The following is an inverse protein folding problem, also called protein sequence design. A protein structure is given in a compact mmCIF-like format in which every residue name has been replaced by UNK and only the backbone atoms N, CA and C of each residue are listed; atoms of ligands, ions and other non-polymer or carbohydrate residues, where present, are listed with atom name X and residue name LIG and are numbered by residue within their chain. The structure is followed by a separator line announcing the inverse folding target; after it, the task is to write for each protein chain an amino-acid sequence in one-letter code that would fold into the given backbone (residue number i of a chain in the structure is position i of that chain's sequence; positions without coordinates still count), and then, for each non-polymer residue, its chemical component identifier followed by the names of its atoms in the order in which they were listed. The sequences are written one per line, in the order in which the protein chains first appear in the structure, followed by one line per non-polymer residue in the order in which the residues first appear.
data_IF_313466933951
#
_entry.id   IF_313466933951
#
_cell.length_a   1.000
_cell.length_b   1.000
_cell.length_c   1.000
_cell.angle_alpha   90.00
_cell.angle_beta   90.00
_cell.angle_gamma   90.00
#
_symmetry.space_group_name_H-M   'P 1'
#
loop_
_entity.id
_entity.type
_entity.pdbx_description
1 polymer ?
#
# COMPACT_ATOMS: atom_id res chain seq x y z
N UNK A 1 -21.72 5.21 10.11
CA UNK A 1 -20.54 5.74 10.44
C UNK A 1 -19.35 4.56 9.78
N UNK A 2 -18.67 5.15 9.30
CA UNK A 2 -17.56 3.49 9.03
C UNK A 2 -16.63 3.83 10.14
N UNK A 3 -16.25 2.59 10.54
CA UNK A 3 -14.90 2.59 11.80
C UNK A 3 -13.52 3.65 11.23
N UNK A 4 -13.30 3.40 10.16
CA UNK A 4 -12.15 4.18 9.47
C UNK A 4 -12.34 5.83 9.28
N UNK A 5 -11.66 6.82 9.10
CA UNK A 5 -11.72 8.29 8.82
C UNK A 5 -11.23 8.13 7.24
N UNK A 6 -10.89 7.18 6.79
CA UNK A 6 -10.20 6.90 5.28
C UNK A 6 -11.38 6.45 4.73
N UNK A 7 -12.66 5.81 5.00
CA UNK A 7 -13.68 5.38 3.87
C UNK A 7 -15.33 6.14 3.94
N UNK A 8 -14.92 7.12 5.69
CA UNK A 8 -15.74 8.06 6.06
C UNK A 8 -16.29 8.87 5.35
N UNK A 9 -17.77 9.33 4.62
CA UNK A 9 -18.14 10.13 3.88
C UNK A 9 -17.59 11.47 3.41
N UNK A 10 -17.33 11.96 3.82
CA UNK A 10 -16.97 13.40 4.82
C UNK A 10 -15.54 13.72 5.52
N UNK A 11 -14.81 12.83 6.27
CA UNK A 11 -13.45 12.27 6.79
C UNK A 11 -12.40 11.86 5.49
N UNK A 12 -13.27 11.53 5.02
CA UNK A 12 -12.66 10.98 3.53
C UNK A 12 -11.62 12.32 2.97
N UNK A 13 -12.38 13.24 2.63
CA UNK A 13 -12.28 14.71 2.04
C UNK A 13 -10.86 14.95 2.51
N UNK A 14 -10.61 14.52 3.75
CA UNK A 14 -9.11 15.10 4.59
C UNK A 14 -8.15 14.05 4.86
N UNK A 15 -8.42 12.72 5.19
CA UNK A 15 -7.89 12.01 5.26
C UNK A 15 -7.59 10.36 4.33
N UNK A 16 -8.88 10.40 3.00
CA UNK A 16 -8.72 9.37 2.62
C UNK A 16 -8.43 9.53 1.58
N UNK A 17 -8.00 8.38 0.51
CA UNK A 17 -7.98 8.65 -0.98
C UNK A 17 -8.49 7.18 -1.94
N UNK A 18 -9.44 7.90 -2.50
CA UNK A 18 -10.76 6.89 -3.27
C UNK A 18 -9.15 5.81 -3.95
N UNK A 19 -8.62 6.57 -4.77
CA UNK A 19 -8.30 5.92 -5.85
C UNK A 19 -7.46 4.80 -5.45
N UNK A 20 -6.25 5.02 -3.86
CA UNK A 20 -5.51 4.07 -3.48
C UNK A 20 -6.69 2.55 -2.69
N UNK A 21 -7.33 3.61 -2.07
CA UNK A 21 -8.68 2.71 -1.05
C UNK A 21 -8.92 1.49 -2.13
N UNK A 22 -9.74 1.92 -3.40
CA UNK A 22 -10.28 1.23 -4.08
C UNK A 22 -9.70 -0.32 -4.59
N UNK A 23 -7.50 -0.05 -4.69
CA UNK A 23 -7.27 -0.96 -5.41
C UNK A 23 -7.51 -2.19 -3.85
N UNK A 24 -8.09 -1.79 -2.75
CA UNK A 24 -8.25 -2.94 -1.93
C UNK A 24 -9.54 -3.22 -1.69
N UNK A 25 -10.29 -2.83 -2.50
CA UNK A 25 -11.69 -3.58 -2.70
C UNK A 25 -12.09 -5.18 -2.47
N UNK A 26 -12.65 -5.38 -2.48
CA UNK A 26 -13.13 -7.17 -2.42
C UNK A 26 -13.37 -7.31 -3.61
N UNK A 27 -13.76 -6.75 -5.13
CA UNK A 27 -13.48 -6.79 -6.77
C UNK A 27 -12.04 -6.88 -7.06
N UNK A 28 -10.94 -6.06 -6.34
CA UNK A 28 -9.89 -6.30 -7.56
C UNK A 28 -9.41 -7.51 -6.56
N UNK A 29 -9.39 -7.73 -4.93
CA UNK A 29 -9.11 -8.81 -4.46
C UNK A 29 -9.10 -10.40 -5.17
N UNK A 30 -10.91 -10.31 -5.62
CA UNK A 30 -11.19 -11.75 -6.10
C UNK A 30 -10.94 -11.62 -7.90
N UNK A 31 -10.73 -10.33 -8.48
CA UNK A 31 -10.15 -10.23 -9.86
C UNK A 31 -8.41 -10.83 -9.65
N UNK A 32 -7.99 -10.14 -8.82
CA UNK A 32 -6.60 -10.99 -8.39
C UNK A 32 -6.45 -12.49 -8.42
N UNK A 33 -7.46 -13.37 -7.41
CA UNK A 33 -7.84 -14.46 -7.47
C UNK A 33 -8.17 -15.49 -8.81
N UNK A 34 -8.86 -14.40 -9.68
CA UNK A 34 -8.85 -14.68 -11.16
C UNK A 34 -7.63 -14.91 -11.81
N UNK A 35 -6.72 -14.29 -11.35
CA UNK A 35 -5.57 -13.90 -12.44
C UNK A 35 -4.39 -15.59 -11.42
N UNK A 36 -4.76 -15.14 -10.42
CA UNK A 36 -4.10 -16.58 -9.85
C UNK A 36 -4.39 -17.78 -10.66
N UNK A 37 -5.44 -18.23 -10.18
CA UNK A 37 -6.26 -19.40 -11.19
C UNK A 37 -5.79 -19.48 -11.89
N UNK A 38 -5.91 -18.59 -12.94
CA UNK A 38 -5.73 -18.89 -14.60
C UNK A 38 -3.95 -18.84 -14.74
N UNK A 39 -2.75 -18.28 -14.36
CA UNK A 39 -2.20 -18.79 -14.17
C UNK A 39 -1.25 -19.60 -13.49
N UNK A 40 -1.72 -20.35 -12.36
CA UNK A 40 -1.82 -21.82 -11.88
C UNK A 40 -2.31 -22.65 -12.67
N UNK A 41 -3.33 -22.51 -13.42
CA UNK A 41 -4.17 -23.56 -14.50
C UNK A 41 -2.94 -23.49 -15.74
N UNK A 42 -2.78 -22.54 -16.30
CA UNK A 42 -2.03 -22.58 -17.49
C UNK A 42 -0.61 -23.63 -17.18
N UNK A 43 -0.01 -22.86 -16.04
CA UNK A 43 0.96 -23.30 -16.13
C UNK A 43 1.55 -25.22 -15.07
N UNK A 44 -0.25 -25.17 -14.77
CA UNK A 44 -0.08 -26.85 -14.47
C UNK A 44 -0.23 -27.74 -15.77
N UNK A 45 -0.77 -26.79 -16.41
CA UNK A 45 -1.08 -27.78 -18.21
C UNK A 45 -0.05 -27.82 -18.55
N UNK A 46 1.44 -26.72 -18.86
CA UNK A 46 2.21 -26.63 -19.70
C UNK A 46 3.18 -27.04 -18.96
N UNK A 47 3.22 -27.93 -17.92
CA UNK A 47 3.87 -28.30 -17.51
C UNK A 47 3.62 -29.89 -17.24
N UNK A 48 2.87 -30.40 -17.59
CA UNK A 48 2.11 -32.00 -17.52
C UNK A 48 1.77 -32.13 -16.03
N UNK A 49 1.12 -31.35 -14.98
CA UNK A 49 1.01 -31.59 -13.70
C UNK A 49 -0.79 -32.14 -13.90
N UNK A 50 -1.61 -31.23 -14.69
CA UNK A 50 -2.49 -31.25 -15.08
C UNK A 50 -2.99 -32.11 -16.53
N UNK A 51 -4.02 -32.70 -16.79
CA UNK A 51 -3.69 -33.24 -18.47
C UNK A 51 -4.58 -31.83 -18.98
N UNK A 52 -3.74 -31.53 -19.96
CA UNK A 52 -3.62 -30.13 -21.03
C UNK A 52 -5.27 -29.80 -21.63
N UNK A 53 -5.78 -31.19 -21.88
CA UNK A 53 -7.27 -31.19 -21.96
C UNK A 53 -8.09 -30.27 -21.20
N UNK A 54 -8.07 -31.05 -19.31
CA UNK A 54 -8.37 -30.66 -18.38
C UNK A 54 -8.16 -29.03 -17.84
N UNK A 55 -6.47 -28.75 -18.15
CA UNK A 55 -6.49 -27.24 -17.92
C UNK A 55 -6.91 -26.10 -19.32
N UNK A 56 -6.99 -26.76 -20.05
CA UNK A 56 -7.54 -25.72 -21.09
C UNK A 56 -9.02 -25.44 -21.14
N UNK A 57 -9.68 -26.55 -20.38
CA UNK A 57 -11.39 -26.83 -20.43
C UNK A 57 -11.55 -25.67 -18.76
N UNK A 58 -10.50 -25.98 -18.09
CA UNK A 58 -10.55 -24.57 -16.83
C UNK A 58 -10.32 -23.32 -17.45
N UNK A 59 -9.63 -22.89 -18.09
CA UNK A 59 -9.44 -21.80 -18.53
C UNK A 59 -10.05 -21.00 -19.46
N UNK A 60 -10.89 -21.82 -20.55
CA UNK A 60 -11.91 -21.33 -21.40
C UNK A 60 -12.96 -21.05 -20.13
N UNK A 61 -13.66 -21.53 -19.14
CA UNK A 61 -14.32 -21.50 -18.81
C UNK A 61 -14.20 -20.14 -17.58
N UNK A 62 -12.70 -19.77 -16.64
CA UNK A 62 -12.97 -18.88 -16.21
C UNK A 62 -12.70 -17.54 -16.43
N UNK A 63 -12.75 -17.51 -18.17
CA UNK A 63 -13.06 -16.56 -19.08
C UNK A 63 -14.28 -15.34 -18.75
N UNK A 64 -15.16 -16.74 -18.54
CA UNK A 64 -16.78 -16.12 -18.45
C UNK A 64 -16.92 -15.41 -16.88
N UNK A 65 -16.36 -16.37 -16.13
CA UNK A 65 -16.50 -16.51 -14.16
C UNK A 65 -16.25 -15.44 -14.09
N UNK A 66 -17.71 -14.97 -13.08
CA UNK A 66 -17.83 -13.98 -11.79
C UNK A 66 -18.16 -14.78 -10.69
N UNK A 67 -17.51 -14.31 -10.00
CA UNK A 67 -17.33 -14.95 -8.37
C UNK A 67 -19.09 -14.15 -7.48
N UNK A 68 -19.32 -15.29 -6.72
CA UNK A 68 -20.70 -14.87 -5.79
C UNK A 68 -19.88 -14.18 -4.95
N UNK A 69 -19.81 -12.79 -4.38
CA UNK A 69 -19.22 -12.11 -3.21
C UNK A 69 -20.14 -12.25 -2.27
N UNK A 70 -21.46 -12.48 -2.30
CA UNK A 70 -22.14 -12.85 -0.98
C UNK A 70 -21.81 -14.32 -0.47
N UNK A 71 -21.53 -14.79 -1.30
CA UNK A 71 -20.85 -16.35 -0.90
C UNK A 71 -19.49 -16.59 -0.20
N UNK A 72 -19.10 -15.65 -0.64
CA UNK A 72 -17.37 -15.51 -0.59
C UNK A 72 -17.70 -14.71 1.26
N UNK A 73 -18.02 -13.82 1.15
CA UNK A 73 -18.20 -13.19 2.63
C UNK A 73 -18.67 -14.52 3.58
N UNK A 74 -20.16 -15.11 3.20
CA UNK A 74 -20.53 -15.89 3.70
C UNK A 74 -19.48 -17.10 4.63
N UNK A 75 -18.39 -17.31 3.28
CA UNK A 75 -17.01 -18.54 3.51
C UNK A 75 -16.48 -17.69 4.84
N UNK A 76 -16.09 -16.69 4.58
CA UNK A 76 -14.87 -15.80 5.22
C UNK A 76 -15.82 -16.05 6.96
N UNK A 77 -16.78 -15.52 7.04
CA UNK A 77 -17.49 -16.21 8.70
C UNK A 77 -17.13 -17.41 8.98
N UNK A 78 -17.40 -18.57 8.28
CA UNK A 78 -17.20 -19.82 7.97
C UNK A 78 -15.52 -20.22 8.46
N UNK A 79 -14.66 -20.36 7.45
CA UNK A 79 -13.42 -20.93 7.37
C UNK A 79 -12.61 -19.92 7.45
N UNK A 80 -12.82 -18.59 8.02
CA UNK A 80 -11.48 -17.63 8.29
C UNK A 80 -11.13 -16.65 7.28
N UNK A 81 -11.12 -17.53 6.08
CA UNK A 81 -10.14 -16.54 4.89
C UNK A 81 -11.43 -17.47 3.85
N UNK A 82 -11.20 -16.38 2.57
CA UNK A 82 -11.83 -16.16 1.31
C UNK A 82 -11.81 -17.30 0.38
N UNK A 83 -10.55 -18.06 0.22
CA UNK A 83 -9.86 -19.10 -0.57
C UNK A 83 -11.11 -20.10 -0.61
N UNK A 84 -11.51 -20.85 0.54
CA UNK A 84 -12.36 -21.88 0.41
C UNK A 84 -13.58 -21.76 -0.54
N UNK A 85 -14.51 -20.61 -0.21
CA UNK A 85 -15.53 -20.47 -0.52
C UNK A 85 -15.43 -20.08 -2.61
N UNK A 86 -13.89 -19.43 -2.97
CA UNK A 86 -14.21 -18.83 -4.05
C UNK A 86 -13.86 -20.07 -4.77
N UNK A 87 -12.30 -21.08 -4.06
CA UNK A 87 -12.11 -22.37 -4.98
C UNK A 87 -13.83 -22.99 -5.40
N UNK A 88 -14.33 -23.24 -4.50
CA UNK A 88 -15.94 -23.95 -4.50
C UNK A 88 -16.44 -23.54 -5.42
N UNK A 89 -16.92 -22.27 -5.89
CA UNK A 89 -17.79 -21.74 -6.54
C UNK A 89 -17.05 -21.84 -8.01
N UNK A 90 -15.58 -21.84 -8.14
CA UNK A 90 -14.92 -22.11 -9.50
C UNK A 90 -15.27 -23.60 -9.33
N UNK A 91 -15.01 -24.81 -8.49
CA UNK A 91 -15.20 -26.40 -8.82
C UNK A 91 -17.04 -26.21 -9.72
N UNK A 92 -17.31 -25.50 -8.69
CA UNK A 92 -18.95 -25.89 -9.44
C UNK A 92 -19.10 -25.22 -10.67
N UNK A 93 -18.89 -24.55 -11.06
CA UNK A 93 -18.43 -23.40 -12.21
C UNK A 93 -17.90 -24.91 -13.30
N UNK A 94 -16.99 -25.14 -13.29
CA UNK A 94 -16.14 -25.66 -13.94
C UNK A 94 -16.69 -27.52 -14.59
N UNK A 95 -17.56 -27.70 -13.45
CA UNK A 95 -18.62 -29.12 -13.37
C UNK A 95 -17.26 -30.11 -12.84
N UNK A 96 -17.91 -31.20 -12.22
CA UNK A 96 -17.29 -32.51 -11.90
C UNK A 96 -16.03 -32.86 -12.70
N UNK A 97 -16.01 -33.08 -14.03
CA UNK A 97 -14.81 -33.64 -15.25
C UNK A 97 -13.79 -32.52 -15.37
N UNK A 98 -13.78 -31.76 -15.10
CA UNK A 98 -12.69 -30.38 -14.76
C UNK A 98 -12.84 -29.71 -13.18
N UNK A 99 -13.43 -30.11 -12.16
CA UNK A 99 -12.58 -30.00 -10.93
C UNK A 99 -11.17 -29.84 -10.49
N UNK A 100 -10.92 -31.19 -10.75
CA UNK A 100 -9.58 -31.79 -10.17
C UNK A 100 -8.30 -31.00 -10.92
N UNK A 101 -8.42 -30.34 -12.18
CA UNK A 101 -7.83 -29.47 -12.62
C UNK A 101 -7.87 -27.85 -11.91
N UNK A 102 -8.71 -27.51 -10.94
CA UNK A 102 -8.68 -26.45 -9.88
C UNK A 102 -7.93 -26.43 -8.59
N UNK A 103 -7.23 -25.23 -8.53
CA UNK A 103 -6.37 -24.85 -7.08
C UNK A 103 -5.28 -25.87 -7.08
N UNK A 104 -4.89 -26.77 -7.60
CA UNK A 104 -3.92 -27.98 -7.63
C UNK A 104 -2.95 -27.54 -6.67
N UNK A 105 -2.51 -27.91 -5.34
CA UNK A 105 -1.38 -27.64 -4.83
C UNK A 105 -1.49 -26.57 -4.49
N UNK A 106 -2.04 -25.66 -4.23
CA UNK A 106 -2.18 -24.09 -3.81
C UNK A 106 -2.90 -24.28 -2.54
N UNK A 107 -2.54 -23.56 -1.90
CA UNK A 107 -3.33 -23.20 -0.53
C UNK A 107 -3.92 -21.97 -0.47
N UNK A 108 -4.98 -21.67 0.53
CA UNK A 108 -5.57 -20.19 0.62
C UNK A 108 -4.44 -18.73 0.87
N UNK A 109 -3.82 -19.03 1.55
CA UNK A 109 -2.77 -18.07 1.91
C UNK A 109 -1.66 -17.74 0.31
N UNK A 110 -1.55 -18.89 0.14
CA UNK A 110 -1.31 -18.26 -1.68
C UNK A 110 -1.94 -17.50 -2.63
N UNK A 111 -3.01 -17.86 -2.82
CA UNK A 111 -3.75 -16.82 -3.39
C UNK A 111 -4.20 -15.31 -2.43
N UNK A 112 -4.56 -15.32 -1.16
CA UNK A 112 -3.95 -14.05 -0.35
C UNK A 112 -2.95 -13.19 -0.42
N UNK A 113 -2.15 -13.96 -0.35
CA UNK A 113 -1.02 -12.83 -0.48
C UNK A 113 -0.22 -12.82 -1.74
N UNK A 114 -0.18 -13.45 -2.39
CA UNK A 114 -0.52 -13.23 -3.93
C UNK A 114 -1.28 -11.76 -4.28
N UNK A 115 -2.47 -11.97 -4.11
CA UNK A 115 -3.03 -10.47 -5.05
C UNK A 115 -2.63 -9.79 -3.67
N UNK A 116 -2.14 -9.88 -2.50
CA UNK A 116 -1.85 -8.70 -1.63
C UNK A 116 -0.70 -7.81 -2.37
N UNK A 117 0.39 -8.78 -2.48
CA UNK A 117 1.68 -8.19 -3.61
C UNK A 117 0.87 -7.63 -4.76
N UNK A 118 0.38 -8.01 -5.60
CA UNK A 118 -0.40 -7.56 -6.72
C UNK A 118 -0.99 -6.00 -6.46
N UNK A 119 -1.47 -6.08 -5.70
CA UNK A 119 -2.30 -4.88 -5.13
C UNK A 119 -1.55 -3.81 -4.44
N UNK A 120 0.17 -4.02 -3.83
CA UNK A 120 1.13 -3.29 -3.31
C UNK A 120 1.91 -2.82 -4.65
N UNK A 121 1.68 -3.67 -5.70
CA UNK A 121 2.78 -3.32 -6.78
C UNK A 121 2.18 -2.36 -7.71
N UNK A 122 0.65 -2.09 -8.00
CA UNK A 122 -0.46 -1.07 -7.97
C UNK A 122 -0.10 -0.07 -7.42
N UNK A 123 -0.10 -0.14 -6.09
CA UNK A 123 -0.36 0.69 -5.28
C UNK A 123 1.22 1.62 -5.29
N UNK A 124 2.32 1.33 -5.36
CA UNK A 124 3.57 1.41 -5.63
C UNK A 124 3.92 2.17 -6.80
N UNK A 125 3.17 1.85 -7.78
CA UNK A 125 3.35 2.75 -8.57
C UNK A 125 2.91 4.16 -8.58
N UNK A 126 1.59 4.25 -8.21
CA UNK A 126 1.01 5.78 -7.86
C UNK A 126 1.73 6.50 -6.47
N UNK A 127 2.28 5.69 -6.05
CA UNK A 127 2.91 6.42 -4.39
C UNK A 127 4.08 7.06 -4.79
N UNK A 128 4.73 6.15 -5.79
CA UNK A 128 6.16 6.56 -6.57
C UNK A 128 5.85 7.63 -7.64
N UNK A 129 5.46 8.05 -8.35
CA UNK A 129 4.36 9.25 -9.06
C UNK A 129 4.21 10.21 -8.08
N UNK A 130 3.72 10.23 -7.37
CA UNK A 130 3.72 10.84 -6.20
C UNK A 130 4.52 11.66 -5.15
N UNK A 131 5.21 10.78 -4.36
CA UNK A 131 6.69 10.76 -4.06
C UNK A 131 7.03 11.99 -4.86
N UNK A 132 7.41 11.68 -6.59
CA UNK A 132 8.57 12.46 -8.00
C UNK A 132 7.64 13.98 -7.93
N UNK A 133 6.24 14.05 -7.87
CA UNK A 133 5.13 15.12 -7.69
C UNK A 133 5.72 16.06 -6.39
N UNK A 134 5.84 15.48 -5.07
CA UNK A 134 5.82 15.80 -3.52
C UNK A 134 7.43 16.77 -4.35
N UNK A 135 8.78 15.87 -4.16
CA UNK A 135 9.80 16.21 -4.80
C UNK A 135 9.84 17.33 -5.73
N UNK A 136 9.00 17.30 -7.12
CA UNK A 136 9.39 17.97 -7.78
C UNK A 136 8.66 19.88 -7.17
N UNK A 137 7.70 19.66 -6.52
CA UNK A 137 7.16 20.74 -5.76
C UNK A 137 7.50 21.50 -4.72
N UNK A 138 8.69 20.91 -4.19
CA UNK A 138 9.59 21.45 -2.79
C UNK A 138 11.13 21.88 -3.84
N UNK A 139 10.79 21.52 -5.29
CA UNK A 139 11.96 22.28 -5.95
C UNK A 139 11.54 23.33 -6.56
N UNK A 140 10.63 23.29 -6.47
CA UNK A 140 10.03 24.78 -7.34
C UNK A 140 9.46 25.93 -5.92
N UNK A 141 9.48 25.41 -4.83
CA UNK A 141 9.37 26.36 -3.91
C UNK A 141 10.83 26.60 -3.26
N UNK A 142 11.93 26.23 -3.58
CA UNK A 142 13.60 26.30 -4.23
C UNK A 142 13.51 27.44 -4.69
N UNK A 143 13.09 27.03 -5.79
CA UNK A 143 14.00 27.83 -7.22
C UNK A 143 12.91 29.27 -6.73
N UNK A 144 11.65 29.52 -6.39
CA UNK A 144 10.76 30.86 -5.94
C UNK A 144 11.18 31.49 -4.41
N UNK A 145 11.38 30.71 -3.44
CA UNK A 145 12.13 31.39 -2.11
C UNK A 145 13.15 31.03 -1.89
N UNK A 146 14.23 30.55 -2.31
CA UNK A 146 14.98 29.65 -1.63
C UNK A 146 16.53 30.37 -1.09
N UNK A 147 15.94 31.82 -1.74
CA UNK A 147 17.34 32.75 -1.22
C UNK A 147 16.72 33.69 0.15
N UNK A 148 15.33 33.73 -0.04
CA UNK A 148 14.88 33.92 0.92
C UNK A 148 15.49 33.78 2.62
N UNK A 149 15.54 34.79 3.15
CA UNK A 149 16.29 34.52 5.26
C UNK A 149 14.45 34.21 5.57
N UNK A 150 15.43 32.65 7.07
CA UNK A 150 14.38 32.40 7.67
C UNK A 150 14.98 32.72 9.17
N UNK A 151 14.23 32.44 10.43
CA UNK A 151 14.37 32.43 11.41
C UNK A 151 14.91 31.25 11.64
N UNK A 152 16.14 30.92 12.16
CA UNK A 152 16.43 28.94 12.36
C UNK A 152 15.96 29.09 14.00
N UNK A 153 15.33 27.93 13.97
CA UNK A 153 14.61 27.64 15.28
C UNK A 153 15.25 26.17 16.19
N UNK A 154 15.87 26.45 17.02
CA UNK A 154 16.10 25.29 17.26
C UNK A 154 15.80 24.64 19.00
N UNK A 155 15.25 23.69 19.55
CA UNK A 155 14.59 23.38 20.42
C UNK A 155 13.52 24.12 20.55
N UNK A 156 12.67 24.97 19.67
CA UNK A 156 11.23 25.76 19.88
C UNK A 156 11.83 27.49 19.97
N UNK A 157 13.72 27.74 20.24
CA UNK A 157 13.99 29.15 20.63
C UNK A 157 14.33 29.28 19.12
N UNK A 158 14.47 30.98 19.13
CA UNK A 158 15.18 31.91 17.87
C UNK A 158 16.92 31.48 17.91
N UNK A 159 17.40 31.28 16.42
CA UNK A 159 18.73 30.78 16.55
C UNK A 159 19.16 31.88 15.75
N UNK A 160 20.28 32.16 14.78
CA UNK A 160 21.13 32.19 13.49
C UNK A 160 20.08 32.04 12.13
N UNK A 161 20.20 33.08 11.48
CA UNK A 161 19.58 33.16 10.31
C UNK A 161 19.67 32.04 9.65
N UNK A 162 18.90 31.45 8.48
CA UNK A 162 18.82 30.27 7.55
C UNK A 162 18.36 30.85 6.57
N UNK A 163 18.47 29.69 5.17
CA UNK A 163 17.69 30.51 3.76
C UNK A 163 16.21 29.55 4.49
N UNK A 164 15.39 29.71 3.41
CA UNK A 164 14.42 28.98 3.00
C UNK A 164 14.85 27.93 2.16
N UNK A 165 15.55 27.98 1.56
CA UNK A 165 16.31 27.11 0.80
C UNK A 165 16.79 25.86 1.60
N UNK A 166 18.07 26.23 2.32
CA UNK A 166 17.90 25.49 3.60
C UNK A 166 17.17 24.79 4.82
N UNK A 167 15.84 25.16 4.92
CA UNK A 167 14.77 24.63 5.21
C UNK A 167 14.40 23.61 4.35
N UNK A 168 13.50 23.90 3.16
CA UNK A 168 12.98 23.10 2.40
C UNK A 168 14.33 21.74 1.85
N UNK A 169 15.16 21.96 1.95
CA UNK A 169 16.20 20.67 1.44
C UNK A 169 16.00 20.11 2.40
N UNK A 170 15.59 20.32 3.40
CA UNK A 170 15.53 19.08 4.91
C UNK A 170 14.18 18.46 4.53
N UNK A 171 13.00 18.72 4.02
CA UNK A 171 11.40 18.57 3.57
C UNK A 171 12.17 17.19 2.56
N UNK A 172 12.36 18.06 1.19
CA UNK A 172 13.41 16.94 0.15
C UNK A 172 13.96 15.87 0.35
N UNK A 173 15.09 15.78 0.70
CA UNK A 173 16.48 15.03 0.88
C UNK A 173 15.70 13.34 1.46
N UNK A 174 14.99 13.41 2.29
CA UNK A 174 13.93 12.35 2.71
C UNK A 174 13.70 11.89 1.98
N UNK A 175 12.80 12.55 0.76
CA UNK A 175 11.52 11.79 0.49
C UNK A 175 12.17 11.34 -1.25
N UNK A 176 13.62 12.30 -1.62
CA UNK A 176 14.10 11.38 -2.50
C UNK A 176 15.11 10.13 -2.09
N UNK A 177 15.64 9.46 -0.71
CA UNK A 177 15.68 8.94 -0.23
C UNK A 177 14.46 7.97 0.19
N UNK A 178 13.57 7.83 0.17
CA UNK A 178 12.25 7.24 0.47
C UNK A 178 12.19 6.55 -1.02
N UNK A 179 12.15 7.67 -2.27
CA UNK A 179 12.03 6.79 -3.56
C UNK A 179 13.19 5.84 -3.84
N UNK A 180 14.48 5.88 -3.42
CA UNK A 180 15.29 4.69 -3.46
C UNK A 180 15.46 3.59 -2.73
N UNK A 181 14.46 3.85 -1.48
CA UNK A 181 14.34 2.58 -0.62
C UNK A 181 13.21 1.97 -1.34
N UNK A 182 11.94 2.97 -2.08
CA UNK A 182 10.97 1.86 -2.68
C UNK A 182 11.69 0.99 -3.85
N UNK A 183 12.31 1.27 -4.50
CA UNK A 183 13.27 0.85 -5.12
C UNK A 183 13.55 -0.31 -4.54
N UNK A 184 14.42 -0.17 -3.67
CA UNK A 184 15.13 -1.20 -3.19
C UNK A 184 14.51 -2.14 -2.96
N UNK A 185 13.14 -2.16 -1.90
CA UNK A 185 12.39 -3.16 -1.11
C UNK A 185 11.50 -3.99 -2.40
N UNK A 186 11.25 -3.17 -3.88
CA UNK A 186 10.01 -3.65 -4.71
C UNK A 186 10.43 -5.38 -4.74
N UNK A 187 11.67 -5.49 -5.47
CA UNK A 187 12.42 -6.69 -5.93
C UNK A 187 11.69 -7.67 -5.15
N UNK A 188 12.14 -7.36 -3.68
CA UNK A 188 11.89 -8.71 -2.50
C UNK A 188 10.52 -8.51 -1.85
N UNK A 189 9.57 -7.35 -2.25
CA UNK A 189 8.31 -7.57 -1.82
C UNK A 189 7.69 -7.94 -2.75
N UNK A 190 8.02 -7.77 -4.29
CA UNK A 190 6.69 -7.70 -5.24
C UNK A 190 7.05 -9.34 -5.51
N UNK A 191 6.84 -10.54 -4.43
CA UNK A 191 7.43 -12.10 -5.23
C UNK A 191 6.12 -12.95 -4.90
N UNK A 192 5.65 -13.79 -6.00
CA UNK A 192 5.04 -14.64 -6.22
C UNK A 192 4.30 -15.56 -4.62
N UNK A 193 3.47 -15.62 -3.86
CA UNK A 193 3.29 -16.79 -2.97
C UNK A 193 2.36 -17.51 -3.39
N UNK A 194 3.44 -19.21 -3.51
CA UNK A 194 3.03 -20.62 -3.87
C UNK A 194 4.04 -21.59 -3.37
N UNK A 195 3.30 -22.24 -2.71
CA UNK A 195 4.01 -22.80 -1.49
C UNK A 195 3.13 -23.80 -0.85
N UNK A 196 2.28 -24.29 -1.70
CA UNK A 196 0.86 -25.09 -0.53
C UNK A 196 0.75 -25.30 0.68
N UNK A 197 -0.20 -26.11 0.58
CA UNK A 197 -0.84 -26.64 2.49
C UNK A 197 0.47 -25.72 3.45
N UNK A 198 1.74 -26.40 3.85
CA UNK A 198 3.08 -26.50 4.77
C UNK A 198 3.75 -26.03 4.07
N UNK A 199 3.85 -25.29 3.22
CA UNK A 199 4.76 -23.88 2.49
C UNK A 199 5.87 -25.01 1.67
N UNK A 200 5.58 -26.78 1.67
CA UNK A 200 6.97 -27.76 1.13
C UNK A 200 6.95 -27.52 -0.32
N UNK A 201 5.93 -27.14 -0.90
CA UNK A 201 5.19 -27.52 -2.50
C UNK A 201 4.80 -29.34 -2.82
N UNK A 202 5.26 -29.80 -2.05
CA UNK A 202 5.03 -30.99 -2.16
C UNK A 202 4.00 -31.68 -2.87
N UNK A 203 2.78 -31.34 -3.29
CA UNK A 203 1.59 -31.62 -3.97
C UNK A 203 2.21 -31.40 -5.29
N UNK A 204 3.35 -31.13 -6.12
CA UNK A 204 4.09 -31.07 -7.50
C UNK A 204 4.92 -31.87 -7.29
N UNK A 205 5.54 -31.79 -6.20
CA UNK A 205 7.06 -32.37 -6.34
C UNK A 205 7.99 -31.61 -7.13
N UNK A 206 8.93 -32.21 -8.42
CA UNK A 206 9.93 -31.47 -8.88
C UNK A 206 8.77 -30.77 -10.01
N UNK A 207 8.13 -31.08 -10.29
CA UNK A 207 7.08 -29.51 -11.30
C UNK A 207 7.05 -28.25 -10.08
N UNK A 208 7.10 -28.23 -8.91
CA UNK A 208 6.76 -27.02 -7.95
C UNK A 208 7.44 -25.80 -8.78
N UNK A 209 8.98 -25.17 -8.97
CA UNK A 209 9.82 -24.87 -9.09
C UNK A 209 9.48 -24.06 -10.63
N UNK A 210 9.07 -25.23 -11.85
CA UNK A 210 8.87 -24.75 -12.64
C UNK A 210 7.60 -24.10 -13.21
N UNK A 211 6.81 -24.54 -12.55
CA UNK A 211 5.08 -23.98 -12.29
C UNK A 211 5.06 -22.52 -11.63
N UNK A 212 6.02 -22.53 -10.37
CA UNK A 212 5.99 -21.63 -9.51
C UNK A 212 7.13 -19.83 -10.59
N UNK A 213 8.00 -20.55 -11.23
CA UNK A 213 8.41 -19.77 -12.07
C UNK A 213 7.51 -19.05 -13.16
N UNK A 214 7.02 -19.85 -13.90
CA UNK A 214 5.91 -19.19 -14.74
C UNK A 214 4.84 -18.73 -14.27
N UNK A 215 3.98 -19.22 -12.89
CA UNK A 215 3.14 -18.51 -12.91
C UNK A 215 3.43 -17.02 -12.30
N UNK A 216 4.93 -16.79 -11.77
CA UNK A 216 5.29 -15.06 -11.57
C UNK A 216 5.68 -14.31 -12.65
N UNK A 217 5.66 -15.33 -13.62
CA UNK A 217 6.05 -14.38 -15.26
C UNK A 217 4.92 -13.53 -15.83
N UNK A 218 3.80 -14.93 -15.81
CA UNK A 218 2.59 -14.10 -16.30
C UNK A 218 1.92 -13.23 -15.28
N UNK A 219 2.16 -13.19 -13.83
CA UNK A 219 1.87 -12.23 -13.28
C UNK A 219 2.44 -11.04 -13.31
N UNK A 220 3.57 -11.20 -13.72
CA UNK A 220 4.39 -10.01 -13.89
C UNK A 220 4.92 -10.05 -12.28
N UNK A 221 5.46 -10.88 -11.39
CA UNK A 221 5.74 -10.76 -9.76
C UNK A 221 7.49 -11.73 -10.06
N UNK A 222 7.84 -11.28 -9.45
CA UNK A 222 9.38 -11.86 -9.01
C UNK A 222 9.31 -13.69 -8.61
N UNK A 223 10.06 -14.61 -8.85
CA UNK A 223 10.24 -15.64 -8.09
C UNK A 223 10.65 -16.04 -6.94
N UNK A 224 10.18 -16.30 -6.24
CA UNK A 224 10.57 -16.26 -4.63
C UNK A 224 10.87 -17.94 -4.50
N UNK A 225 12.18 -18.76 -4.39
CA UNK A 225 12.53 -19.95 -4.44
C UNK A 225 11.82 -21.21 -2.93
N UNK A 226 11.82 -19.56 -1.67
CA UNK A 226 11.47 -19.90 -0.20
C UNK A 226 9.85 -19.48 -0.06
N UNK A 227 9.20 -20.38 0.72
CA UNK A 227 8.05 -20.07 1.24
C UNK A 227 8.19 -19.25 1.94
N UNK A 228 7.26 -18.20 1.76
CA UNK A 228 6.94 -16.65 2.98
C UNK A 228 5.93 -16.75 3.43
N UNK A 229 5.18 -17.53 3.90
CA UNK A 229 3.76 -17.48 4.52
C UNK A 229 4.17 -17.48 6.21
N UNK A 230 5.23 -17.54 6.20
CA UNK A 230 5.36 -16.84 8.01
C UNK A 230 6.62 -15.61 7.88
N UNK A 231 7.17 -15.74 7.04
CA UNK A 231 9.02 -15.14 6.71
C UNK A 231 7.96 -13.99 6.29
N UNK A 232 7.91 -12.87 7.32
CA UNK A 232 7.21 -11.40 6.92
C UNK A 232 7.62 -10.22 7.01
N UNK A 233 9.71 -10.40 6.61
CA UNK A 233 9.71 -9.28 6.85
C UNK A 233 9.85 -8.69 5.90
N UNK A 234 9.57 -8.78 4.52
CA UNK A 234 9.17 -7.63 3.49
C UNK A 234 8.30 -7.07 3.62
N UNK A 235 7.16 -7.35 4.14
CA UNK A 235 5.68 -6.99 4.41
C UNK A 235 6.23 -5.88 5.82
N UNK A 236 6.51 -6.05 6.18
CA UNK A 236 7.37 -5.32 7.71
C UNK A 236 8.20 -4.42 7.28
N UNK A 237 8.93 -4.80 6.51
CA UNK A 237 10.37 -3.67 5.86
C UNK A 237 9.07 -2.75 4.82
N UNK A 238 8.05 -3.01 4.19
CA UNK A 238 7.10 -1.69 3.32
C UNK A 238 6.63 -1.55 4.24
N UNK A 239 6.11 -1.71 5.50
CA UNK A 239 5.67 -0.94 6.39
C UNK A 239 6.44 0.24 6.94
N UNK A 240 7.31 -0.11 7.30
CA UNK A 240 8.79 0.33 7.94
C UNK A 240 8.34 2.01 6.80
N UNK A 241 8.43 1.50 5.31
CA UNK A 241 8.97 2.31 4.52
C UNK A 241 7.44 3.46 4.16
N UNK A 242 6.35 2.79 4.58
CA UNK A 242 4.96 3.97 4.77
C UNK A 242 5.29 4.75 5.97
N UNK A 243 5.58 4.31 7.10
CA UNK A 243 5.66 5.12 7.89
C UNK A 243 7.11 5.89 8.14
N UNK A 244 7.80 6.02 7.45
CA UNK A 244 8.93 6.44 6.91
C UNK A 244 8.37 8.04 5.94
N UNK A 245 7.71 7.26 4.84
CA UNK A 245 7.22 9.05 4.02
C UNK A 245 6.54 9.39 4.62
N UNK A 246 4.94 8.95 5.68
CA UNK A 246 4.53 9.93 6.39
C UNK A 246 5.07 10.77 7.62
N UNK A 247 6.25 10.09 8.23
CA UNK A 247 6.85 10.84 9.05
C UNK A 247 7.55 11.86 8.30
N UNK A 248 8.48 11.83 7.06
CA UNK A 248 8.84 13.03 6.71
C UNK A 248 8.13 13.79 6.40
N UNK A 249 7.25 13.89 5.77
CA UNK A 249 5.08 14.41 5.17
C UNK A 249 5.04 15.35 6.71
N UNK A 250 4.62 14.65 7.80
CA UNK A 250 4.34 15.20 8.98
C UNK A 250 5.32 16.04 9.65
N UNK A 251 6.77 16.24 9.35
CA UNK A 251 7.58 16.59 9.83
C UNK A 251 7.77 18.07 9.14
N UNK A 252 7.35 18.21 7.89
CA UNK A 252 7.14 19.28 6.44
C UNK A 252 5.97 19.81 7.30
N UNK A 253 4.89 18.95 7.48
CA UNK A 253 3.63 19.89 8.64
C UNK A 253 3.51 20.48 9.26
N UNK A 254 4.34 19.59 10.43
CA UNK A 254 4.61 20.37 11.76
C UNK A 254 5.45 21.39 11.60
N UNK A 255 6.58 21.72 10.54
CA UNK A 255 6.94 23.57 10.30
C UNK A 255 6.58 24.41 9.76
N UNK A 256 5.70 23.61 8.71
CA UNK A 256 4.48 24.91 8.12
C UNK A 256 3.26 25.21 9.28
N UNK A 257 3.04 24.21 10.06
CA UNK A 257 2.27 24.83 11.25
C UNK A 257 2.54 25.62 12.03
N UNK A 258 3.82 25.80 12.30
CA UNK A 258 4.62 26.75 13.55
C UNK A 258 4.94 28.09 12.51
N UNK A 259 5.47 27.95 10.98
CA UNK A 259 5.58 29.23 10.45
C UNK A 259 4.58 30.07 10.23
N UNK A 260 3.75 29.24 10.01
CA UNK A 260 2.18 30.13 10.04
C UNK A 260 1.55 30.13 11.38
N UNK A 261 2.02 30.16 12.27
CA UNK A 261 1.38 30.77 13.35
C UNK A 261 1.96 31.98 13.41
N UNK A 262 0.30 32.83 13.45
CA UNK A 262 0.52 34.42 14.14
C UNK A 262 1.26 35.18 14.98
N UNK A 263 2.43 35.74 14.50
CA UNK A 263 3.54 36.65 15.09
C UNK A 263 4.91 35.60 14.91
N UNK A 264 4.75 34.67 14.00
CA UNK A 264 5.58 34.06 12.98
C UNK A 264 5.47 34.44 11.81
N UNK A 265 4.41 34.13 11.24
CA UNK A 265 4.28 34.54 9.81
C UNK A 265 4.68 34.66 8.87
N UNK A 266 6.08 33.64 9.00
CA UNK A 266 7.02 32.72 7.90
C UNK A 266 6.72 31.97 7.00
N UNK A 267 5.57 31.26 6.86
CA UNK A 267 4.97 31.04 5.67
C UNK A 267 3.37 31.67 5.91
N UNK A 268 2.90 32.25 4.25
CA UNK A 268 1.37 32.40 3.77
C UNK A 268 1.03 31.28 3.00
N UNK A 269 -0.11 30.14 3.52
CA UNK A 269 -0.74 29.86 2.72
C UNK A 269 -1.94 30.09 2.21
N UNK A 270 -2.48 30.01 0.95
CA UNK A 270 -3.43 29.75 -0.22
C UNK A 270 -4.46 29.12 -0.06
N UNK A 271 -5.66 29.30 -0.63
CA UNK A 271 -7.05 28.32 -0.58
C UNK A 271 -7.25 27.85 0.57
N UNK A 272 -7.39 28.54 2.13
CA UNK A 272 -8.04 28.14 2.98
C UNK A 272 -9.54 28.49 2.68
N UNK A 273 -10.52 27.61 2.89
CA UNK A 273 -12.08 27.97 3.58
C UNK A 273 -11.98 29.49 4.24
N UNK A 274 -12.28 30.42 3.78
CA UNK A 274 -12.72 32.00 3.85
C UNK A 274 -13.32 31.21 5.22
N UNK A 275 -13.21 31.26 6.89
CA UNK A 275 -14.08 31.63 7.57
C UNK A 275 -14.88 32.88 7.36
N UNK A 276 -16.34 32.67 7.30
CA UNK A 276 -17.55 34.09 6.50
C UNK A 276 -17.34 35.18 8.07
N UNK A 277 -16.45 34.69 9.26
CA UNK A 277 -16.90 35.69 10.14
C UNK A 277 -15.28 36.38 10.73
N UNK A 278 -14.07 35.83 9.83
CA UNK A 278 -12.87 36.02 9.96
C UNK A 278 -12.05 35.85 8.67
N UNK A 279 -12.10 37.01 7.74
CA UNK A 279 -11.30 36.90 6.73
C UNK A 279 -9.55 37.06 6.45
N UNK A 280 -9.15 37.07 7.70
CA UNK A 280 -7.64 36.55 8.06
C UNK A 280 -8.11 35.31 8.56
N UNK A 281 -8.18 34.86 8.85
CA UNK A 281 -8.12 33.62 9.29
C UNK A 281 -7.89 32.23 8.57
N UNK A 282 -6.24 31.82 8.08
CA UNK A 282 -6.01 30.86 7.62
C UNK A 282 -5.48 29.57 8.07
N UNK A 283 -6.06 28.86 8.34
CA UNK A 283 -6.04 27.38 9.04
C UNK A 283 -5.20 26.26 8.60
N UNK A 284 -4.06 26.05 8.99
CA UNK A 284 -3.02 25.37 8.36
C UNK A 284 -3.21 23.54 8.23
N UNK A 285 -4.42 23.43 7.97
CA UNK A 285 -5.65 22.09 7.90
C UNK A 285 -4.59 21.09 7.13
N UNK A 286 -4.34 21.11 6.24
CA UNK A 286 -4.00 20.27 5.55
C UNK A 286 -2.11 20.00 6.49
N UNK A 287 -1.25 20.77 7.11
CA UNK A 287 -0.31 20.99 7.56
C UNK A 287 -0.80 19.89 8.94
N UNK A 288 -1.32 19.86 9.61
CA UNK A 288 -1.90 19.50 10.77
C UNK A 288 -2.51 18.09 10.09
N UNK A 289 -3.07 17.91 9.10
CA UNK A 289 -3.30 16.35 8.75
C UNK A 289 -2.03 15.74 8.48
N UNK A 290 -0.78 15.94 8.42
CA UNK A 290 0.12 15.75 7.85
C UNK A 290 0.85 14.94 9.26
N UNK A 291 0.67 15.65 9.78
CA UNK A 291 1.39 15.23 11.07
C UNK A 291 0.57 14.17 11.92
N UNK A 292 -0.61 14.46 11.75
CA UNK A 292 -1.79 13.12 11.95
C UNK A 292 -1.83 11.82 11.49
N UNK A 293 -1.52 11.59 10.40
CA UNK A 293 -0.75 10.78 9.21
C UNK A 293 0.33 10.05 9.85
N UNK A 294 1.23 10.82 9.71
CA UNK A 294 2.50 10.55 10.33
C UNK A 294 2.21 9.67 11.69
N UNK A 295 1.48 10.66 12.84
CA UNK A 295 1.46 9.58 14.10
C UNK A 295 0.60 8.46 13.65
N UNK A 296 -0.06 8.44 13.02
CA UNK A 296 -1.24 6.85 12.90
C UNK A 296 -0.23 6.01 12.32
N UNK A 297 0.66 6.34 11.02
CA UNK A 297 1.54 5.62 11.22
C UNK A 297 2.86 4.90 11.79
N UNK A 298 2.98 5.95 12.63
CA UNK A 298 4.13 5.31 13.61
C UNK A 298 3.85 4.83 14.80
N UNK A 299 2.34 4.38 14.88
CA UNK A 299 1.42 3.83 15.49
C UNK A 299 1.38 2.62 15.30
N UNK A 300 0.56 1.94 14.05
CA UNK A 300 0.35 1.07 13.08
C UNK A 300 1.23 0.30 13.03
N UNK A 301 2.56 0.82 12.53
CA UNK A 301 3.90 0.12 12.30
C UNK A 301 4.55 -1.04 13.38
N UNK A 302 4.51 -0.44 14.63
CA UNK A 302 4.35 -1.53 15.64
C UNK A 302 3.61 -2.96 15.69
N UNK A 303 2.24 -2.66 15.24
CA UNK A 303 1.52 -3.99 14.69
C UNK A 303 1.91 -4.38 13.44
N UNK A 304 2.77 -4.17 12.85
CA UNK A 304 3.03 -4.45 11.61
C UNK A 304 4.27 -5.52 12.40
N UNK A 305 5.62 -4.71 12.90
CA UNK A 305 6.10 -5.45 13.76
C UNK A 305 5.89 -7.10 14.76
N UNK A 306 4.54 -6.72 15.59
CA UNK A 306 3.76 -8.01 16.13
C UNK A 306 3.44 -9.36 15.57
N UNK A 307 3.54 -8.60 14.12
CA UNK A 307 3.01 -9.54 13.16
C UNK A 307 3.97 -9.80 12.44
N UNK A 308 5.09 -10.03 12.81
CA UNK A 308 6.66 -11.08 12.15
C UNK A 308 6.79 -12.35 13.04
N UNK A 309 5.62 -12.35 14.13
CA UNK A 309 5.51 -13.45 14.90
C UNK A 309 4.69 -14.24 14.55
N UNK A 310 5.02 -14.95 13.37
CA UNK A 310 4.00 -15.93 13.08
C UNK A 310 4.58 -17.12 13.75
N UNK A 311 4.02 -18.13 14.43
CA UNK A 311 3.92 -19.43 14.41
C UNK A 311 4.00 -20.64 13.62
N UNK A 312 4.62 -21.57 13.47
CA UNK A 312 4.88 -22.48 12.85
C UNK A 312 4.93 -22.55 11.11
N UNK A 313 3.74 -22.98 10.55
CA UNK A 313 3.65 -22.66 8.78
C UNK A 313 2.94 -22.34 8.75
N UNK A 314 1.96 -21.75 9.41
CA UNK A 314 0.69 -20.43 9.34
C UNK A 314 0.19 -20.41 10.36
N UNK A 315 0.50 -18.69 10.97
CA UNK A 315 -0.10 -17.88 11.98
C UNK A 315 -1.71 -17.55 11.24
N UNK A 316 -2.63 -17.90 12.02
CA UNK A 316 -4.01 -16.78 11.85
C UNK A 316 -4.03 -15.56 12.73
N UNK A 317 -3.35 -15.91 13.95
CA UNK A 317 -3.18 -14.46 14.28
C UNK A 317 -2.43 -12.95 13.88
N UNK A 318 -1.10 -13.46 13.83
CA UNK A 318 -0.48 -12.48 12.97
C UNK A 318 -1.03 -12.20 11.82
N UNK A 319 -0.95 -13.06 10.59
CA UNK A 319 -1.72 -13.00 9.45
C UNK A 319 -2.74 -12.02 9.41
N UNK A 320 -3.94 -12.32 10.07
CA UNK A 320 -5.36 -11.21 10.57
C UNK A 320 -4.51 -9.80 11.00
N UNK A 321 -3.61 -9.74 12.00
CA UNK A 321 -3.10 -8.57 11.77
C UNK A 321 -2.58 -7.47 10.78
N UNK A 322 -2.00 -8.20 9.68
CA UNK A 322 -1.54 -7.75 8.87
C UNK A 322 -2.97 -6.98 8.01
N UNK A 323 -4.06 -7.94 8.04
CA UNK A 323 -5.09 -7.44 7.26
C UNK A 323 -5.48 -6.35 7.69
N UNK A 324 -5.80 -6.02 9.14
CA UNK A 324 -6.14 -4.84 10.04
C UNK A 324 -5.35 -3.67 10.10
N UNK A 325 -4.43 -3.63 9.25
CA UNK A 325 -3.17 -2.45 9.51
C UNK A 325 -2.68 -2.46 8.49
N UNK A 326 -2.27 -2.99 7.47
CA UNK A 326 -1.55 -2.71 6.18
C UNK A 326 -2.50 -1.98 5.22
N UNK A 327 -3.66 -2.03 4.96
CA UNK A 327 -4.19 -1.34 3.76
C UNK A 327 -4.60 0.04 4.44
N UNK A 328 -4.74 0.01 5.54
CA UNK A 328 -4.48 1.84 6.55
C UNK A 328 -3.73 2.38 6.15
N UNK A 329 -2.19 1.42 6.85
CA UNK A 329 -1.22 2.13 6.37
C UNK A 329 -0.73 2.54 4.84
N UNK A 330 -1.17 2.10 4.22
CA UNK A 330 -1.32 2.35 3.22
C UNK A 330 -1.99 3.72 2.43
N UNK A 331 -3.03 3.88 2.60
CA UNK A 331 -3.99 4.45 2.18
C UNK A 331 -3.79 6.27 3.34
N UNK A 332 -3.06 5.84 4.36
CA UNK A 332 -2.45 7.04 5.02
C UNK A 332 -1.17 7.61 4.58
N UNK A 333 -0.29 6.94 3.58
CA UNK A 333 0.60 7.15 2.87
C UNK A 333 -0.09 8.30 1.97
N UNK A 334 -0.60 7.47 1.22
CA UNK A 334 -1.47 7.93 -0.32
C UNK A 334 -2.25 9.52 0.11
N UNK A 335 -3.10 9.46 0.99
CA UNK A 335 -3.51 11.07 1.41
C UNK A 335 -2.62 11.62 1.78
N UNK A 336 -1.58 11.34 2.49
CA UNK A 336 -0.45 12.13 2.95
C UNK A 336 0.30 12.89 1.96
N UNK A 337 0.78 11.98 0.88
CA UNK A 337 1.35 12.72 -0.09
C UNK A 337 0.46 13.46 -1.28
N UNK A 338 -0.88 13.26 -1.37
CA UNK A 338 -1.86 14.12 -2.52
C UNK A 338 -2.11 14.96 -1.33
N UNK A 339 -2.23 15.26 0.31
CA UNK A 339 -1.99 16.48 1.13
C UNK A 339 -1.15 17.25 0.97
N UNK A 340 0.20 16.40 1.17
CA UNK A 340 1.47 17.09 0.97
C UNK A 340 1.83 17.82 -0.41
N UNK A 341 1.18 17.51 -1.53
CA UNK A 341 1.49 17.61 -2.64
C UNK A 341 0.83 19.33 -3.18
N UNK A 342 -0.86 19.43 -2.26
CA UNK A 342 -1.77 20.24 -2.21
C UNK A 342 -1.48 21.13 -1.37
N UNK A 343 -0.62 20.90 -0.30
CA UNK A 343 -0.34 21.85 0.52
C UNK A 343 0.83 22.96 -0.17
N UNK A 344 1.86 22.26 -0.72
CA UNK A 344 3.03 22.75 -0.99
C UNK A 344 3.16 24.02 -2.33
N UNK A 345 1.57 23.07 -3.19
CA UNK A 345 1.16 23.82 -4.73
C UNK A 345 0.69 25.33 -3.79
N UNK A 346 -0.22 25.35 -2.68
CA UNK A 346 -1.13 26.59 -1.83
C UNK A 346 0.22 27.18 -1.21
N UNK A 347 1.49 27.03 -1.38
CA UNK A 347 2.26 28.15 -0.54
C UNK A 347 2.70 29.50 -1.17
N UNK A 348 1.97 30.76 -0.93
CA UNK A 348 1.97 31.88 -1.61
C UNK A 348 3.06 32.29 -0.91
N UNK A 349 3.87 32.56 0.18
CA UNK A 349 5.13 33.17 0.42
C UNK A 349 5.85 31.93 2.00
N UNK A 350 7.15 32.04 1.46
CA UNK A 350 8.06 31.38 2.43
C UNK A 350 9.55 32.62 2.89
N UNK A 351 9.55 32.46 4.38
CA UNK A 351 10.04 33.14 4.55
C UNK A 351 10.12 34.91 4.49
N UNK A 352 11.04 35.93 4.29
CA UNK A 352 10.80 37.20 4.13
C UNK A 352 10.47 37.89 2.56
N UNK A 353 10.25 36.94 1.77
CA UNK A 353 10.01 37.57 0.29
C UNK A 353 8.83 38.03 0.07
#
# INVERSE_FOLDING_TARGET
MTVSAFDHPWFSGLFGDDTVAALFSADRTAHSFLRFERALTKALGDHGVVDKAVADGVLNMLAGFAPDMDGIAAGMARDGVPGPAFVKQLKQAVGDDLAAGVHVGATSQDLSDTALVETLGAVNKILSERLREAVSALEELEARFGTATLMGRTRMQAAQPITVGHRVSTWRAPLIRHLQRLEDINPGLLVLQFSGAVGTGGALGDKHADVARQMAAELGLAYAPDCWHTTRDAIADYANWLSLVTGSLGKMGQDICLMAQQGLDEAVLGGGGGSSAMPHKRNPVKAEALVTLARFNAVQVGGMHQALVHEQERSGAAWSLEWLILPQMTVAAAASLSTGIALLKSIERLGDS
#
